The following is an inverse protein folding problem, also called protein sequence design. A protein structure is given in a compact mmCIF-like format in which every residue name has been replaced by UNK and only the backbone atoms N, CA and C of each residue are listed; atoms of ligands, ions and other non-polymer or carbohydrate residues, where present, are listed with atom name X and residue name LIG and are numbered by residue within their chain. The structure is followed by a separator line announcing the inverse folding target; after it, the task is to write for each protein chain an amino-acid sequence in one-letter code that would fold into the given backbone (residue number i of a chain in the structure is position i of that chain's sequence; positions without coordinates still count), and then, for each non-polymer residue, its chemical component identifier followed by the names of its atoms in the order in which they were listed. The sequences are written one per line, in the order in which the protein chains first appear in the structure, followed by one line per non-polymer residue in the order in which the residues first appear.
data_IF_474009195477
#
_entry.id   IF_474009195477
#
_cell.length_a   1.000
_cell.length_b   1.000
_cell.length_c   1.000
_cell.angle_alpha   90.00
_cell.angle_beta   90.00
_cell.angle_gamma   90.00
#
_symmetry.space_group_name_H-M   'P 1'
#
loop_
_entity.id
_entity.type
_entity.pdbx_description
1 polymer ?
#
# COMPACT_ATOMS: atom_id res chain seq x y z
N UNK A 1 3.86 11.51 -16.49
CA UNK A 1 2.81 12.01 -15.72
C UNK A 1 1.26 12.64 -16.48
N UNK A 2 -0.04 12.00 -16.28
CA UNK A 2 -1.57 12.48 -17.15
C UNK A 2 -1.22 13.57 -16.26
N UNK A 3 -1.49 13.53 -14.78
CA UNK A 3 -1.40 14.85 -14.20
C UNK A 3 -0.82 16.41 -14.59
N UNK A 4 0.41 15.98 -15.05
CA UNK A 4 1.36 17.05 -15.77
C UNK A 4 0.74 17.68 -17.46
N UNK A 5 0.28 16.78 -17.84
CA UNK A 5 -0.46 16.88 -18.99
C UNK A 5 -1.35 17.75 -18.99
N UNK A 6 -2.41 17.32 -18.07
CA UNK A 6 -3.65 18.14 -17.75
C UNK A 6 -3.26 19.33 -16.81
N UNK A 7 -2.23 19.68 -16.44
CA UNK A 7 -1.67 21.13 -16.21
C UNK A 7 -1.17 21.85 -17.46
N UNK A 8 -0.74 21.34 -18.24
CA UNK A 8 -0.17 22.60 -19.53
C UNK A 8 -1.33 21.64 -20.10
N UNK A 9 -1.88 21.21 -20.25
CA UNK A 9 -3.77 22.22 -20.87
C UNK A 9 -4.66 22.55 -20.46
N UNK A 10 -4.75 22.70 -19.19
CA UNK A 10 -5.52 24.05 -18.77
C UNK A 10 -7.09 23.33 -18.16
N UNK A 11 -6.98 22.14 -18.67
CA UNK A 11 -8.53 20.99 -19.24
C UNK A 11 -8.45 20.26 -17.14
N UNK A 12 -9.48 20.60 -16.83
CA UNK A 12 -9.81 20.66 -15.25
C UNK A 12 -9.70 18.39 -15.53
N UNK A 13 -9.11 18.16 -14.28
CA UNK A 13 -8.53 17.03 -14.20
C UNK A 13 -9.54 16.89 -12.76
N UNK A 14 -10.24 15.51 -12.56
CA UNK A 14 -10.65 14.84 -11.52
C UNK A 14 -9.33 14.19 -10.70
N UNK A 15 -9.49 14.34 -9.29
CA UNK A 15 -8.72 13.96 -8.77
C UNK A 15 -7.44 14.57 -7.64
N UNK A 16 -6.45 13.93 -7.52
CA UNK A 16 -5.24 14.18 -6.98
C UNK A 16 -4.27 15.43 -8.15
N UNK A 17 -3.23 16.51 -8.05
CA UNK A 17 -2.86 17.04 -8.35
C UNK A 17 -0.83 16.27 -8.78
N UNK A 18 -0.19 16.62 -9.05
CA UNK A 18 1.26 16.01 -9.77
C UNK A 18 1.47 15.40 -8.52
N UNK A 19 1.92 16.63 -7.14
CA UNK A 19 2.62 16.25 -5.88
C UNK A 19 2.34 15.36 -5.68
N UNK A 20 1.23 15.38 -4.80
CA UNK A 20 0.17 14.21 -3.83
C UNK A 20 0.34 13.40 -5.43
N UNK A 21 -0.01 13.19 -6.34
CA UNK A 21 -0.14 11.53 -6.92
C UNK A 21 1.32 10.93 -6.73
N UNK A 22 2.88 11.90 -7.00
CA UNK A 22 4.34 11.45 -6.80
C UNK A 22 4.25 11.10 -5.53
N UNK A 23 3.79 11.67 -4.29
CA UNK A 23 3.98 11.09 -3.41
C UNK A 23 3.46 9.86 -2.67
N UNK A 24 2.25 9.28 -3.13
CA UNK A 24 0.88 8.53 -2.99
C UNK A 24 1.47 7.13 -4.02
N UNK A 25 2.26 7.96 -5.03
CA UNK A 25 2.54 6.68 -5.84
C UNK A 25 3.78 5.80 -5.26
N UNK A 26 4.74 6.55 -4.56
CA UNK A 26 5.64 5.98 -4.27
C UNK A 26 5.91 5.48 -2.00
N UNK A 27 5.40 4.67 -2.09
CA UNK A 27 5.76 4.14 -0.59
C UNK A 27 6.73 4.99 0.35
N UNK A 28 7.31 4.82 -0.22
CA UNK A 28 9.00 5.45 0.50
C UNK A 28 8.73 7.02 0.90
N UNK A 29 8.30 8.05 0.09
CA UNK A 29 7.79 9.29 0.25
C UNK A 29 6.49 9.35 0.97
N UNK A 30 5.54 8.78 0.93
CA UNK A 30 4.80 8.68 1.64
C UNK A 30 5.31 8.44 3.39
N UNK A 31 6.07 7.45 3.54
CA UNK A 31 6.45 6.82 4.88
C UNK A 31 7.84 7.95 5.39
N UNK A 32 8.05 8.84 4.21
CA UNK A 32 8.45 10.17 4.97
C UNK A 32 7.71 11.21 5.14
N UNK A 33 6.43 11.33 4.42
CA UNK A 33 5.42 12.66 4.34
C UNK A 33 4.71 12.31 6.01
N UNK A 34 3.78 11.22 5.76
CA UNK A 34 2.95 10.79 6.96
C UNK A 34 3.60 10.97 8.09
N UNK A 35 5.06 10.44 8.83
CA UNK A 35 5.26 10.89 9.72
C UNK A 35 5.37 12.13 10.20
N UNK A 36 5.79 13.11 9.82
CA UNK A 36 5.82 14.66 9.85
C UNK A 36 4.59 15.40 9.63
N UNK A 37 3.64 14.23 10.07
CA UNK A 37 2.04 14.96 9.97
C UNK A 37 1.44 13.97 11.48
N UNK A 38 2.47 13.02 11.73
CA UNK A 38 1.95 12.71 13.36
C UNK A 38 1.61 11.14 12.74
N UNK A 39 1.37 10.68 11.64
CA UNK A 39 0.94 9.33 11.45
C UNK A 39 1.71 8.46 11.50
N UNK A 40 1.32 7.68 11.69
CA UNK A 40 2.40 5.84 12.04
C UNK A 40 2.30 5.26 10.57
N UNK A 41 3.54 4.51 10.87
CA UNK A 41 4.19 4.00 9.20
C UNK A 41 4.82 3.21 9.50
N UNK A 42 5.22 1.74 8.92
CA UNK A 42 5.75 0.58 8.87
C UNK A 42 7.63 1.44 8.67
N UNK A 43 8.22 0.45 9.53
CA UNK A 43 9.64 0.59 9.57
C UNK A 43 9.82 -0.17 7.84
N UNK A 44 10.34 0.36 7.07
CA UNK A 44 11.32 0.01 5.82
C UNK A 44 12.48 0.26 6.03
N UNK A 45 13.01 -0.41 4.85
CA UNK A 45 14.69 -0.18 3.76
C UNK A 45 13.83 -0.07 2.85
N UNK A 46 15.01 0.50 2.25
CA UNK A 46 15.15 0.96 0.66
C UNK A 46 15.87 0.54 0.30
N UNK A 47 15.62 -0.27 -1.04
CA UNK A 47 16.81 -1.27 -1.85
C UNK A 47 16.83 -0.69 -3.22
N UNK A 48 18.03 0.01 -3.83
CA UNK A 48 18.11 0.04 -5.06
C UNK A 48 18.76 -1.32 -5.73
N UNK A 49 18.70 -0.59 -7.41
CA UNK A 49 18.85 -1.51 -8.43
C UNK A 49 20.32 -2.55 -8.01
N UNK A 50 21.28 -1.78 -7.65
CA UNK A 50 23.05 -2.28 -7.57
C UNK A 50 23.22 -2.56 -5.69
N UNK A 51 21.68 -2.73 -4.89
CA UNK A 51 21.95 -3.11 -3.60
C UNK A 51 21.61 -4.73 -3.84
N UNK A 52 22.59 -5.01 -1.93
CA UNK A 52 22.47 -6.53 -2.25
C UNK A 52 22.38 -6.36 -0.68
N UNK A 53 20.79 -6.38 -0.44
CA UNK A 53 20.87 -6.39 1.51
C UNK A 53 21.27 -7.75 1.72
N UNK A 54 21.64 -7.95 3.39
CA UNK A 54 22.35 -9.07 3.83
C UNK A 54 20.81 -9.60 4.52
N UNK A 55 20.34 -10.76 4.00
CA UNK A 55 18.87 -11.08 4.80
C UNK A 55 18.84 -11.32 5.56
N UNK A 56 20.24 -11.93 6.86
CA UNK A 56 19.78 -11.99 8.11
C UNK A 56 19.70 -10.33 8.96
N UNK A 57 20.02 -9.56 8.21
CA UNK A 57 20.18 -7.91 9.24
C UNK A 57 18.09 -7.51 9.08
N UNK A 58 17.50 -8.05 8.74
CA UNK A 58 15.71 -7.93 8.80
C UNK A 58 14.93 -8.99 10.16
N UNK A 59 14.04 -8.53 10.59
CA UNK A 59 13.33 -9.35 11.48
C UNK A 59 12.01 -9.50 10.26
N UNK A 60 11.82 -10.91 10.28
CA UNK A 60 10.35 -11.56 9.66
C UNK A 60 9.31 -11.86 10.86
N UNK A 61 8.30 -11.48 9.98
CA UNK A 61 7.67 -11.76 8.34
C UNK A 61 8.05 -10.40 8.08
N UNK A 62 8.53 -9.69 6.54
CA UNK A 62 8.29 -9.04 5.97
C UNK A 62 7.74 -8.77 4.47
N UNK A 63 7.06 -7.99 4.22
CA UNK A 63 6.58 -7.42 2.87
C UNK A 63 7.43 -6.69 1.89
N UNK A 64 7.72 -7.21 0.92
CA UNK A 64 8.91 -7.06 0.17
C UNK A 64 7.48 -6.19 -1.52
N UNK A 65 7.85 -5.10 -1.94
CA UNK A 65 6.88 -4.57 -2.82
C UNK A 65 7.71 -3.87 -3.61
N UNK A 66 7.33 -3.49 -5.22
CA UNK A 66 8.36 -2.12 -5.48
C UNK A 66 7.81 -1.04 -4.93
N UNK A 67 8.47 -0.09 -5.38
CA UNK A 67 8.09 1.37 -5.07
C UNK A 67 7.36 1.91 -5.88
N UNK A 68 6.70 1.40 -7.06
CA UNK A 68 6.15 2.43 -7.54
C UNK A 68 4.81 1.22 -8.28
N UNK A 69 4.51 0.81 -8.08
CA UNK A 69 3.47 -0.48 -8.44
C UNK A 69 2.30 -0.16 -7.68
N UNK A 70 1.31 -1.25 -8.25
CA UNK A 70 -0.08 -1.22 -7.19
C UNK A 70 -0.60 -2.76 -7.70
N UNK A 71 -1.71 -2.82 -7.46
CA UNK A 71 -2.37 -4.81 -7.48
C UNK A 71 -1.77 -5.83 -7.08
N UNK A 72 -1.05 -5.54 -6.05
CA UNK A 72 -0.38 -6.40 -5.53
C UNK A 72 1.02 -6.97 -6.25
N UNK A 73 1.44 -6.39 -7.32
CA UNK A 73 2.43 -6.81 -8.28
C UNK A 73 3.64 -6.78 -7.75
N UNK A 74 4.29 -7.94 -7.90
CA UNK A 74 5.51 -7.92 -7.19
C UNK A 74 5.96 -8.17 -5.48
N UNK A 75 4.45 -7.87 -5.15
CA UNK A 75 4.92 -7.85 -3.36
C UNK A 75 4.77 -9.37 -2.80
N UNK A 76 5.31 -9.64 -2.23
CA UNK A 76 5.51 -11.01 -1.56
C UNK A 76 5.38 -10.61 0.22
N UNK A 77 4.89 -11.19 0.97
CA UNK A 77 4.99 -11.40 2.23
C UNK A 77 6.64 -12.60 2.37
N UNK A 78 7.70 -12.85 3.14
CA UNK A 78 8.48 -13.19 2.95
C UNK A 78 8.50 -13.40 4.73
N UNK A 79 8.75 -14.96 4.73
CA UNK A 79 8.90 -15.51 6.00
C UNK A 79 9.76 -15.84 6.85
N UNK A 80 10.80 -16.23 6.05
CA UNK A 80 12.33 -16.40 6.41
C UNK A 80 13.63 -15.64 5.45
N UNK A 81 15.07 -15.94 6.11
CA UNK A 81 15.59 -15.02 5.32
C UNK A 81 16.10 -15.34 4.23
N UNK A 82 16.01 -17.28 3.62
CA UNK A 82 16.34 -17.68 2.58
C UNK A 82 15.24 -17.30 1.61
N UNK A 83 13.89 -16.59 1.64
CA UNK A 83 13.02 -16.50 0.39
C UNK A 83 13.09 -14.68 -0.13
N UNK A 84 13.60 -14.55 0.86
CA UNK A 84 14.17 -12.81 0.39
C UNK A 84 14.74 -12.23 -0.24
N UNK A 85 16.04 -13.41 -1.39
CA UNK A 85 16.23 -12.75 -2.53
C UNK A 85 15.18 -12.70 -3.69
N UNK A 86 14.71 -14.43 -3.53
CA UNK A 86 13.37 -14.25 -4.98
C UNK A 86 12.39 -13.70 -4.65
N UNK A 87 12.22 -13.00 -3.38
CA UNK A 87 11.01 -11.73 -3.82
C UNK A 87 11.86 -10.30 -3.74
N UNK A 88 13.04 -9.92 -3.66
CA UNK A 88 13.72 -8.70 -4.26
C UNK A 88 13.94 -8.74 -5.63
N UNK A 89 14.08 -9.77 -6.42
CA UNK A 89 13.83 -10.05 -7.84
C UNK A 89 12.96 -10.02 -8.31
N UNK A 90 11.46 -10.36 -7.61
CA UNK A 90 10.13 -10.67 -8.17
C UNK A 90 9.75 -9.47 -8.51
N UNK A 91 10.35 -8.38 -7.23
CA UNK A 91 10.17 -6.67 -7.68
C UNK A 91 10.06 -6.08 -8.04
N UNK A 92 11.56 -6.49 -8.64
CA UNK A 92 12.47 -5.60 -9.32
C UNK A 92 11.74 -6.09 -10.73
N UNK A 93 11.16 -6.53 -11.14
CA UNK A 93 10.19 -6.66 -12.79
C UNK A 93 9.58 -5.58 -13.21
N UNK A 94 8.98 -4.96 -11.63
CA UNK A 94 8.42 -3.94 -11.63
C UNK A 94 8.85 -2.38 -11.55
N UNK A 95 10.19 -2.21 -10.56
CA UNK A 95 10.51 -1.19 -10.17
C UNK A 95 11.77 -1.68 -9.87
N UNK A 96 12.99 -0.42 -10.22
CA UNK A 96 14.25 -0.74 -10.15
C UNK A 96 14.71 -0.27 -8.76
N UNK A 97 13.45 0.45 -7.89
CA UNK A 97 13.78 0.96 -6.72
C UNK A 97 12.68 -0.23 -5.74
N UNK A 98 12.94 -0.89 -4.25
CA UNK A 98 12.01 -1.45 -3.90
C UNK A 98 11.62 -1.41 -2.26
N UNK A 99 10.79 -1.83 -1.57
CA UNK A 99 11.02 -1.27 -0.47
C UNK A 99 11.36 -3.20 0.42
N UNK A 100 11.49 -3.20 1.61
CA UNK A 100 11.49 -4.41 2.42
C UNK A 100 10.88 -3.85 4.00
N UNK A 101 9.58 -4.08 3.81
CA UNK A 101 8.72 -3.37 5.03
C UNK A 101 8.14 -4.30 5.93
N UNK A 102 8.83 -3.85 7.12
CA UNK A 102 8.21 -4.85 8.28
C UNK A 102 6.75 -5.05 8.63
N UNK A 103 6.18 -6.10 8.71
CA UNK A 103 5.13 -6.53 8.51
C UNK A 103 4.07 -5.88 9.73
N UNK A 104 3.01 -5.42 9.22
CA UNK A 104 1.90 -4.87 10.82
C UNK A 104 1.34 -6.19 11.11
N UNK A 105 1.41 -6.58 12.52
CA UNK A 105 0.33 -7.11 12.68
C UNK A 105 -1.48 -6.33 13.12
N UNK A 106 -2.34 -6.93 12.28
CA UNK A 106 -3.72 -6.78 12.38
C UNK A 106 -4.32 -6.85 11.24
N UNK A 107 -5.33 -6.62 10.79
CA UNK A 107 -6.07 -6.36 9.62
C UNK A 107 -5.86 -5.05 8.81
N UNK A 108 -5.94 -4.92 7.68
CA UNK A 108 -6.02 -4.17 6.89
C UNK A 108 -7.56 -3.31 6.98
N UNK A 109 -7.57 -1.42 7.22
CA UNK A 109 -8.96 -1.01 7.28
C UNK A 109 -9.03 0.08 6.01
N UNK A 110 -9.88 0.25 5.09
CA UNK A 110 -9.45 1.11 4.25
C UNK A 110 -10.94 2.07 3.70
N UNK A 111 -10.86 3.08 4.47
CA UNK A 111 -12.27 4.37 3.99
C UNK A 111 -11.61 4.74 3.15
N UNK A 112 -12.75 5.24 2.06
CA UNK A 112 -12.74 5.67 0.69
C UNK A 112 -13.08 7.09 1.28
N UNK A 113 -12.23 8.37 0.58
CA UNK A 113 -12.20 9.89 0.49
C UNK A 113 -12.80 10.23 -0.46
N UNK A 114 -13.88 11.17 -0.27
CA UNK A 114 -14.16 11.97 -1.62
C UNK A 114 -14.09 13.56 -1.14
N UNK A 115 -13.97 14.12 -1.68
CA UNK A 115 -13.76 15.66 -1.29
C UNK A 115 -12.83 16.49 -2.00
N UNK A 116 -12.66 18.04 -1.80
CA UNK A 116 -11.42 18.66 -1.66
C UNK A 116 -11.03 19.37 0.03
N UNK A 117 -10.16 20.13 -0.44
CA UNK A 117 -9.59 20.59 0.88
C UNK A 117 -10.30 21.19 2.47
N UNK A 118 -11.66 21.98 1.86
CA UNK A 118 -12.41 22.38 2.68
C UNK A 118 -13.50 21.42 3.44
N UNK A 119 -13.88 20.42 2.72
CA UNK A 119 -14.88 19.20 2.53
C UNK A 119 -14.65 17.99 2.14
N UNK A 120 -14.31 17.19 2.86
CA UNK A 120 -14.39 16.07 2.68
C UNK A 120 -15.20 14.83 3.48
N UNK A 121 -16.08 14.17 2.10
CA UNK A 121 -16.56 12.92 3.04
C UNK A 121 -16.33 11.74 2.73
N UNK A 122 -16.92 10.77 3.79
CA UNK A 122 -15.78 9.20 4.13
C UNK A 122 -16.86 8.24 4.16
N UNK A 123 -16.21 7.34 3.21
CA UNK A 123 -17.39 6.55 3.14
C UNK A 123 -16.90 5.19 4.62
N UNK A 124 -18.03 4.48 4.60
CA UNK A 124 -17.84 3.19 5.81
C UNK A 124 -16.53 2.48 5.51
N UNK A 125 -15.78 2.57 6.43
CA UNK A 125 -14.84 1.53 6.70
C UNK A 125 -15.05 -0.05 6.16
N UNK A 126 -13.86 -0.36 5.57
CA UNK A 126 -14.08 -1.79 5.07
C UNK A 126 -12.92 -2.62 5.85
N UNK A 127 -12.97 -3.63 6.55
CA UNK A 127 -11.78 -4.19 6.91
C UNK A 127 -11.61 -5.61 5.92
N UNK A 128 -9.91 -5.92 5.38
CA UNK A 128 -9.41 -7.09 5.33
C UNK A 128 -8.84 -7.51 5.79
N UNK A 129 -9.83 -9.07 6.10
CA UNK A 129 -8.71 -10.64 6.82
C UNK A 129 -8.62 -11.15 6.18
N UNK A 130 -7.14 -11.71 6.35
CA UNK A 130 -6.47 -12.36 5.69
C UNK A 130 -6.56 -14.03 6.21
N UNK A 131 -6.42 -14.88 5.42
CA UNK A 131 -6.64 -16.39 6.40
C UNK A 131 -4.86 -16.82 6.02
N UNK A 132 -4.29 -16.48 5.20
CA UNK A 132 -2.96 -16.32 4.88
C UNK A 132 -2.71 -15.67 3.44
N UNK A 133 -0.71 -14.99 3.25
CA UNK A 133 -0.52 -14.52 2.55
C UNK A 133 -1.07 -13.14 2.31
N UNK A 134 -1.12 -12.39 1.61
CA UNK A 134 -1.55 -10.70 0.96
C UNK A 134 -2.90 -10.96 0.03
N UNK A 135 -3.35 -9.86 0.29
CA UNK A 135 -4.41 -9.12 -0.50
C UNK A 135 -4.03 -9.24 -2.03
N UNK A 136 -4.41 -9.44 -2.95
CA UNK A 136 -4.05 -9.91 -4.21
C UNK A 136 -5.23 -10.07 -5.25
N UNK A 137 -6.49 -9.69 -4.90
CA UNK A 137 -7.37 -9.89 -5.32
C UNK A 137 -7.45 -10.05 -7.23
N UNK A 138 -6.69 -8.90 -7.79
CA UNK A 138 -6.79 -9.31 -9.22
C UNK A 138 -5.91 -9.79 -9.93
N UNK A 139 -4.88 -10.85 -8.80
CA UNK A 139 -4.06 -11.93 -9.60
C UNK A 139 -5.07 -13.74 -9.48
N UNK A 140 -5.91 -13.34 -8.90
CA UNK A 140 -6.82 -14.46 -8.51
C UNK A 140 -7.66 -14.44 -10.14
N UNK A 141 -7.66 -16.30 -10.31
CA UNK A 141 -8.33 -16.55 -11.06
C UNK A 141 -9.83 -15.68 -11.90
N UNK A 142 -10.65 -16.05 -11.11
CA UNK A 142 -12.31 -15.48 -10.86
C UNK A 142 -12.24 -14.24 -10.33
N UNK A 143 -11.43 -13.33 -9.59
CA UNK A 143 -11.47 -11.82 -8.96
C UNK A 143 -13.02 -12.04 -8.84
N UNK A 144 -13.74 -11.54 -9.89
CA UNK A 144 -14.98 -10.97 -9.47
C UNK A 144 -16.22 -12.25 -8.85
N UNK A 145 -15.51 -13.49 -8.59
CA UNK A 145 -16.67 -14.60 -8.13
C UNK A 145 -15.58 -14.15 -6.34
N UNK A 146 -15.33 -13.68 -6.32
CA UNK A 146 -14.70 -13.24 -4.86
C UNK A 146 -13.08 -14.15 -4.01
N UNK A 147 -12.64 -13.63 -3.13
CA UNK A 147 -11.59 -14.24 -2.98
C UNK A 147 -10.84 -15.47 -2.28
N UNK A 148 -9.63 -16.55 -3.08
CA UNK A 148 -9.91 -17.71 -1.72
C UNK A 148 -9.04 -16.94 -0.30
N UNK A 149 -8.61 -16.07 -0.65
CA UNK A 149 -7.83 -16.08 0.69
C UNK A 149 -8.45 -14.42 1.72
N UNK A 150 -9.01 -13.54 0.90
CA UNK A 150 -9.39 -12.52 1.70
C UNK A 150 -10.97 -12.31 1.59
N UNK A 151 -11.07 -11.79 2.49
CA UNK A 151 -12.80 -11.22 3.65
C UNK A 151 -13.37 -10.25 3.47
N UNK A 152 -13.40 -9.47 2.50
CA UNK A 152 -14.20 -8.27 3.09
C UNK A 152 -15.20 -7.77 3.73
N UNK A 153 -15.61 -6.81 4.52
CA UNK A 153 -17.13 -7.02 5.20
C UNK A 153 -17.32 -5.48 5.08
N UNK A 154 -18.37 -4.83 5.10
CA UNK A 154 -19.20 -3.42 4.99
C UNK A 154 -19.90 -3.53 5.43
N UNK A 155 -20.13 -2.97 6.79
CA UNK A 155 -19.34 -2.17 7.13
C UNK A 155 -18.03 -2.89 7.78
N UNK A 156 -17.14 -2.31 8.59
CA UNK A 156 -16.11 -2.79 9.53
C UNK A 156 -17.08 -3.51 11.05
N UNK A 157 -16.90 -4.56 10.91
CA UNK A 157 -17.35 -5.45 12.31
C UNK A 157 -16.38 -4.69 13.57
N UNK A 158 -16.41 -3.50 13.70
CA UNK A 158 -15.76 -2.93 14.99
C UNK A 158 -17.01 -1.73 15.43
N UNK A 159 -16.55 -1.46 16.60
CA UNK A 159 -17.80 -0.53 17.48
C UNK A 159 -17.81 1.13 16.46
N UNK A 160 -18.96 1.59 16.64
CA UNK A 160 -19.16 3.14 15.85
C UNK A 160 -17.88 3.94 16.49
N UNK A 161 -17.17 4.16 17.55
CA UNK A 161 -16.14 4.76 18.04
C UNK A 161 -14.84 4.56 17.44
N UNK A 162 -14.57 3.15 16.93
CA UNK A 162 -13.26 2.68 16.12
C UNK A 162 -13.52 2.76 14.73
N UNK A 163 -14.35 2.95 13.90
CA UNK A 163 -14.74 3.21 12.89
C UNK A 163 -14.92 4.54 12.83
N UNK A 164 -15.54 5.61 13.21
CA UNK A 164 -15.47 7.22 13.36
C UNK A 164 -13.43 7.56 13.66
N UNK A 165 -12.37 6.32 14.72
CA UNK A 165 -11.07 7.02 15.02
C UNK A 165 -10.78 6.45 13.68
N UNK A 166 -11.33 5.87 12.22
CA UNK A 166 -10.52 5.25 11.49
C UNK A 166 -10.75 6.39 10.27
N UNK A 167 -11.64 6.93 10.29
CA UNK A 167 -12.51 8.03 8.94
C UNK A 167 -11.44 9.46 9.51
N UNK A 168 -10.97 9.71 11.01
CA UNK A 168 -10.44 11.03 11.13
C UNK A 168 -8.70 10.69 10.83
N UNK A 169 -8.47 9.64 11.01
CA UNK A 169 -6.70 9.34 10.60
C UNK A 169 -6.30 9.44 9.15
#
# INVERSE_FOLDING_TARGET
SIQGLFELSGIPPVGCDIQSSAICMDPSLTYIVAPNAGIATPAFSLINKPDRPVAATFTYPALVPPARSGSSFGVKKVNSADELDYAIESARQYDSKILIEQAAPGCEVGPAVLGNSAALVVGEVDPLRLQYGIFRIHQEVEPEKGSENAVITVPADLSAEERGRIQET
#
